data_IF_796566881922
#
_entry.id   IF_796566881922
#
_cell.length_a   1.000
_cell.length_b   1.000
_cell.length_c   1.000
_cell.angle_alpha   90.00
_cell.angle_beta   90.00
_cell.angle_gamma   90.00
#
_symmetry.space_group_name_H-M   'P 1'
#
loop_
_entity.id
_entity.type
_entity.pdbx_description
1 polymer ?
#
# COMPACT_ATOMS: atom_id res chain seq x y z
N UNK A 1 -62.34 -9.85 11.40
CA UNK A 1 -63.27 -11.15 10.22
C UNK A 1 -63.17 -10.32 9.03
N UNK A 2 -62.45 -11.08 7.46
CA UNK A 2 -62.57 -10.72 6.36
C UNK A 2 -61.75 -9.89 5.55
N UNK A 3 -60.92 -9.79 4.48
CA UNK A 3 -61.04 -10.46 3.43
C UNK A 3 -62.26 -9.80 2.63
N UNK A 4 -62.21 -9.65 1.21
CA UNK A 4 -60.90 -9.37 -0.17
C UNK A 4 -61.25 -9.38 -1.23
N UNK A 5 -60.46 -9.14 -1.97
CA UNK A 5 -60.56 -9.10 -3.49
C UNK A 5 -61.34 -7.52 -4.27
N UNK A 6 -61.90 -7.50 -5.78
CA UNK A 6 -60.90 -7.49 -6.43
C UNK A 6 -61.99 -7.00 -7.58
N UNK A 7 -61.36 -6.40 -9.06
CA UNK A 7 -62.03 -5.61 -10.03
C UNK A 7 -62.22 -4.34 -10.04
N UNK A 8 -62.01 -3.50 -11.36
CA UNK A 8 -60.67 -3.57 -12.55
C UNK A 8 -60.84 -2.33 -12.78
N UNK A 9 -60.41 -1.75 -13.95
CA UNK A 9 -60.57 -2.34 -15.51
C UNK A 9 -59.95 -1.57 -16.89
N UNK A 10 -59.24 -1.82 -17.46
CA UNK A 10 -58.52 -0.66 -18.70
C UNK A 10 -57.73 0.44 -18.51
N UNK A 11 -57.13 0.87 -19.59
CA UNK A 11 -56.65 0.65 -21.32
C UNK A 11 -54.91 0.32 -21.16
N UNK A 12 -55.20 -0.57 -22.72
CA UNK A 12 -53.84 -0.26 -23.41
C UNK A 12 -53.44 0.97 -24.64
N UNK A 13 -52.60 0.97 -25.04
CA UNK A 13 -51.47 0.68 -25.44
C UNK A 13 -49.83 0.91 -25.61
N UNK A 14 -48.54 -0.27 -25.89
CA UNK A 14 -48.18 -1.06 -26.84
C UNK A 14 -47.14 -0.60 -27.37
N UNK A 15 -46.27 -0.97 -27.77
CA UNK A 15 -45.11 -1.43 -29.05
C UNK A 15 -44.29 -1.61 -28.41
N UNK A 16 -43.39 -2.85 -28.81
CA UNK A 16 -42.43 -3.76 -29.06
C UNK A 16 -42.18 -4.82 -29.96
N UNK A 17 -40.44 -4.71 -30.42
CA UNK A 17 -40.42 -5.28 -31.32
C UNK A 17 -40.04 -7.24 -31.16
N UNK A 18 -40.52 -7.95 -32.35
CA UNK A 18 -39.86 -9.05 -32.11
C UNK A 18 -39.36 -9.90 -33.90
N UNK A 19 -38.09 -9.77 -34.10
CA UNK A 19 -37.65 -10.40 -35.66
C UNK A 19 -38.30 -12.45 -35.14
N UNK A 20 -38.64 -12.82 -36.24
CA UNK A 20 -38.96 -14.41 -35.84
C UNK A 20 -39.01 -14.92 -37.67
N UNK A 21 -38.29 -16.17 -37.39
CA UNK A 21 -37.40 -17.09 -38.79
C UNK A 21 -38.42 -17.74 -39.83
N UNK A 22 -37.70 -18.30 -40.45
CA UNK A 22 -38.20 -18.76 -41.76
C UNK A 22 -39.65 -19.38 -42.21
N UNK A 23 -39.61 -19.14 -44.00
CA UNK A 23 -40.38 -20.08 -44.22
C UNK A 23 -39.57 -20.42 -45.56
N UNK A 24 -39.75 -21.77 -46.51
CA UNK A 24 -39.41 -22.09 -47.78
C UNK A 24 -39.73 -22.66 -48.73
N UNK A 25 -39.56 -22.42 -50.15
CA UNK A 25 -39.92 -22.81 -51.13
C UNK A 25 -41.56 -23.28 -51.95
N UNK A 26 -41.33 -23.67 -52.99
CA UNK A 26 -40.49 -24.55 -53.97
C UNK A 26 -40.91 -23.86 -55.60
N UNK A 27 -39.71 -24.63 -56.34
CA UNK A 27 -39.82 -24.97 -58.08
C UNK A 27 -39.69 -23.94 -58.62
N UNK A 28 -38.75 -23.78 -59.81
CA UNK A 28 -39.15 -23.80 -61.08
C UNK A 28 -37.50 -24.87 -61.61
N UNK A 29 -37.47 -25.55 -62.54
CA UNK A 29 -36.52 -25.93 -63.45
C UNK A 29 -36.38 -25.06 -64.52
N UNK A 30 -35.03 -24.93 -64.78
CA UNK A 30 -34.49 -25.00 -66.25
C UNK A 30 -33.23 -25.39 -66.15
N UNK A 31 -32.44 -26.41 -67.08
CA UNK A 31 -31.50 -27.20 -67.71
C UNK A 31 -30.50 -26.79 -68.84
N UNK A 32 -29.32 -26.00 -68.81
CA UNK A 32 -28.39 -26.18 -69.76
C UNK A 32 -27.38 -26.61 -69.76
N UNK A 33 -26.31 -27.31 -70.05
CA UNK A 33 -25.17 -27.77 -69.83
C UNK A 33 -24.85 -27.13 -71.06
N UNK A 34 -22.78 -26.51 -70.88
CA UNK A 34 -22.10 -26.27 -71.21
C UNK A 34 -20.48 -26.58 -71.08
N UNK A 35 -20.08 -27.63 -71.43
CA UNK A 35 -18.88 -27.93 -71.03
C UNK A 35 -17.64 -26.63 -71.31
N UNK A 36 -16.43 -26.63 -70.65
CA UNK A 36 -15.69 -26.39 -71.42
C UNK A 36 -14.28 -26.74 -70.32
N UNK A 37 -13.07 -26.85 -71.26
CA UNK A 37 -11.87 -27.86 -70.84
C UNK A 37 -11.00 -26.93 -69.83
N UNK A 38 -10.03 -28.42 -69.07
CA UNK A 38 -8.85 -27.52 -68.50
C UNK A 38 -7.75 -27.31 -69.34
N UNK A 39 -7.21 -26.30 -69.01
CA UNK A 39 -6.09 -26.30 -69.46
C UNK A 39 -4.67 -25.41 -68.44
N UNK A 40 -4.43 -26.55 -67.24
CA UNK A 40 -3.25 -26.73 -66.24
C UNK A 40 -1.74 -26.37 -67.39
N UNK A 41 -1.22 -24.96 -67.00
CA UNK A 41 0.16 -24.72 -67.47
C UNK A 41 1.47 -26.33 -66.28
N UNK A 42 1.78 -26.59 -66.92
CA UNK A 42 3.26 -26.90 -65.96
C UNK A 42 3.92 -26.64 -66.07
N UNK A 43 5.02 -26.17 -64.83
CA UNK A 43 6.08 -26.08 -65.30
C UNK A 43 7.26 -26.63 -64.00
N UNK A 44 8.20 -26.86 -64.13
CA UNK A 44 8.70 -27.75 -63.41
C UNK A 44 10.30 -27.36 -62.76
N UNK A 45 10.78 -27.91 -61.63
CA UNK A 45 12.05 -27.84 -61.56
C UNK A 45 12.78 -26.53 -61.23
N UNK A 46 12.81 -26.43 -59.82
CA UNK A 46 13.97 -25.18 -59.32
C UNK A 46 14.33 -25.68 -57.83
N UNK A 47 15.21 -26.69 -57.67
CA UNK A 47 15.53 -27.28 -55.86
C UNK A 47 16.46 -26.10 -55.90
N UNK A 48 15.73 -25.18 -55.09
CA UNK A 48 16.72 -24.26 -54.12
C UNK A 48 16.78 -25.09 -52.57
N UNK A 49 17.87 -25.45 -51.90
CA UNK A 49 18.41 -26.16 -50.43
C UNK A 49 18.17 -24.92 -50.08
N UNK A 50 17.01 -24.30 -48.82
CA UNK A 50 17.24 -23.46 -48.49
C UNK A 50 17.83 -23.98 -47.00
N UNK A 51 19.40 -23.77 -46.69
CA UNK A 51 19.65 -23.84 -45.50
C UNK A 51 19.73 -23.30 -44.24
N UNK A 52 18.50 -24.21 -43.40
CA UNK A 52 17.51 -23.33 -42.73
C UNK A 52 18.80 -22.85 -41.23
N UNK A 53 19.36 -21.99 -40.94
CA UNK A 53 20.17 -21.82 -40.09
C UNK A 53 18.77 -21.53 -38.88
N UNK A 54 19.05 -22.43 -37.74
CA UNK A 54 18.11 -22.42 -37.00
C UNK A 54 19.20 -21.98 -35.85
N UNK A 55 18.85 -20.17 -35.73
CA UNK A 55 19.60 -19.12 -34.54
C UNK A 55 18.05 -18.70 -34.04
N UNK A 56 18.20 -18.90 -32.49
CA UNK A 56 17.49 -18.54 -31.60
C UNK A 56 16.28 -18.63 -31.19
N UNK A 57 15.40 -19.75 -32.33
CA UNK A 57 13.76 -19.79 -31.81
C UNK A 57 13.88 -20.11 -29.52
N UNK A 58 14.36 -21.38 -29.42
CA UNK A 58 14.38 -21.25 -28.15
C UNK A 58 14.69 -20.24 -27.32
N UNK A 59 15.59 -19.19 -27.57
CA UNK A 59 15.64 -17.97 -27.01
C UNK A 59 14.30 -17.24 -26.94
N UNK A 60 13.53 -16.72 -27.96
CA UNK A 60 12.65 -16.45 -27.76
C UNK A 60 11.11 -16.98 -26.92
N UNK A 61 11.08 -18.58 -27.23
CA UNK A 61 10.52 -19.09 -26.15
C UNK A 61 10.62 -19.52 -25.18
N UNK A 62 12.02 -19.43 -24.53
CA UNK A 62 12.21 -19.01 -23.09
C UNK A 62 11.87 -17.94 -22.44
N UNK A 63 12.12 -16.64 -22.98
CA UNK A 63 11.62 -15.83 -23.01
C UNK A 63 10.00 -15.32 -23.46
N UNK A 64 9.18 -16.29 -23.50
CA UNK A 64 7.93 -16.11 -23.55
C UNK A 64 6.94 -16.85 -22.67
N UNK A 65 8.15 -18.26 -22.49
CA UNK A 65 7.79 -19.16 -21.10
C UNK A 65 7.93 -18.56 -19.91
N UNK A 66 8.71 -17.48 -19.77
CA UNK A 66 9.26 -16.33 -18.60
C UNK A 66 8.22 -15.54 -18.59
N UNK A 67 8.00 -15.16 -19.62
CA UNK A 67 6.98 -14.06 -19.99
C UNK A 67 5.61 -13.99 -19.88
N UNK A 68 5.35 -15.23 -20.02
CA UNK A 68 4.20 -16.09 -19.79
C UNK A 68 3.85 -15.91 -18.06
N UNK A 69 3.43 -14.70 -17.23
CA UNK A 69 3.27 -15.10 -16.14
C UNK A 69 1.61 -16.01 -15.74
N UNK A 70 2.10 -17.10 -15.69
CA UNK A 70 0.89 -18.47 -15.07
C UNK A 70 0.19 -17.26 -14.04
N UNK A 71 -0.42 -17.28 -14.09
CA UNK A 71 -1.17 -16.05 -13.18
C UNK A 71 -1.48 -17.17 -11.88
N UNK A 72 -1.93 -18.13 -11.71
CA UNK A 72 -1.70 -18.89 -10.84
C UNK A 72 -0.54 -19.11 -9.50
N UNK A 73 1.18 -18.16 -9.78
CA UNK A 73 2.04 -18.17 -9.46
C UNK A 73 1.71 -17.15 -8.77
N UNK A 74 1.50 -15.61 -9.61
CA UNK A 74 1.13 -14.18 -8.93
C UNK A 74 0.06 -14.23 -8.00
N UNK A 75 -0.95 -14.82 -8.11
CA UNK A 75 -1.70 -14.97 -7.11
C UNK A 75 -1.55 -15.79 -6.11
N UNK A 76 -0.82 -17.14 -6.31
CA UNK A 76 -0.21 -17.76 -4.62
C UNK A 76 0.60 -17.19 -3.88
N UNK A 77 1.69 -16.11 -4.56
CA UNK A 77 2.46 -15.10 -4.13
C UNK A 77 1.78 -13.92 -3.55
N UNK A 78 0.65 -13.42 -3.97
CA UNK A 78 -0.48 -12.20 -3.01
C UNK A 78 -1.30 -12.86 -2.13
N UNK A 79 -1.64 -14.76 -2.24
CA UNK A 79 -2.32 -14.89 -1.29
C UNK A 79 -1.29 -15.27 -0.70
N UNK A 80 -0.05 -15.82 -0.06
CA UNK A 80 0.85 -15.70 0.89
C UNK A 80 1.50 -14.39 1.36
N UNK A 81 1.48 -13.51 1.05
CA UNK A 81 1.33 -12.14 1.44
C UNK A 81 0.52 -11.93 2.22
N UNK A 82 -1.25 -11.74 2.22
CA UNK A 82 -2.18 -12.03 3.01
C UNK A 82 -2.33 -12.55 4.36
N UNK A 83 -1.81 -14.04 3.76
CA UNK A 83 -1.78 -15.00 5.04
C UNK A 83 -0.34 -14.87 5.97
N UNK A 84 0.48 -14.36 5.56
CA UNK A 84 1.84 -13.78 6.41
C UNK A 84 1.25 -12.27 7.43
N UNK A 85 0.37 -11.42 6.83
CA UNK A 85 -0.21 -10.28 7.13
C UNK A 85 -0.90 -10.53 8.61
N UNK A 86 -2.22 -11.48 8.11
CA UNK A 86 -2.77 -12.54 8.61
C UNK A 86 -2.61 -12.98 10.02
N UNK A 87 -1.49 -14.03 9.74
CA UNK A 87 -0.41 -14.08 11.06
C UNK A 87 0.17 -13.36 11.60
N UNK A 88 0.79 -12.50 11.49
CA UNK A 88 1.54 -11.07 11.81
C UNK A 88 -0.11 -10.38 12.74
N UNK A 89 -0.87 -10.29 12.28
CA UNK A 89 -2.08 -9.81 13.08
C UNK A 89 -2.57 -10.79 14.31
N UNK A 90 -2.73 -11.84 14.24
CA UNK A 90 -3.19 -13.29 15.56
C UNK A 90 -2.34 -12.95 16.38
N UNK A 91 -0.85 -12.83 16.12
CA UNK A 91 0.35 -12.84 16.85
C UNK A 91 0.02 -11.43 18.00
N UNK A 92 -0.07 -10.27 16.84
CA UNK A 92 -0.15 -9.43 17.86
C UNK A 92 -1.44 -9.00 18.69
N UNK A 93 -2.59 -9.50 17.70
CA UNK A 93 -3.46 -9.59 19.00
C UNK A 93 -3.36 -11.02 20.28
N UNK A 94 -3.06 -11.76 19.87
CA UNK A 94 -2.75 -12.95 21.02
C UNK A 94 -1.45 -12.12 22.20
N UNK A 95 -0.66 -11.43 21.35
CA UNK A 95 -0.08 -10.78 22.66
C UNK A 95 -0.37 -9.52 23.25
N UNK A 96 -1.07 -8.74 22.50
CA UNK A 96 -2.68 -7.85 23.37
C UNK A 96 -3.11 -8.30 24.50
N UNK A 97 -3.75 -9.78 24.07
CA UNK A 97 -4.42 -10.40 25.13
C UNK A 97 -3.38 -10.93 26.14
N UNK A 98 -1.98 -11.30 26.08
CA UNK A 98 -1.23 -11.80 27.11
C UNK A 98 -0.92 -11.10 28.14
N UNK A 99 0.51 -9.93 27.16
CA UNK A 99 0.20 -8.79 28.14
C UNK A 99 -0.61 -8.07 28.79
N UNK A 100 -2.05 -7.76 27.98
CA UNK A 100 -2.96 -6.65 28.74
C UNK A 100 -4.34 -7.80 29.59
N UNK A 101 -3.74 -8.98 29.81
CA UNK A 101 -4.58 -9.82 31.01
C UNK A 101 -3.65 -9.57 32.02
N UNK A 102 -2.56 -9.08 32.00
CA UNK A 102 -1.45 -9.60 33.29
C UNK A 102 -0.57 -10.78 33.71
N UNK A 103 -0.69 -11.58 31.99
CA UNK A 103 -0.26 -12.92 32.06
C UNK A 103 0.89 -13.20 32.39
N UNK A 104 2.09 -12.13 31.92
CA UNK A 104 3.44 -12.11 32.12
C UNK A 104 3.92 -12.13 33.52
N UNK A 105 4.89 -12.85 33.89
CA UNK A 105 5.69 -12.62 35.24
C UNK A 105 6.82 -11.69 34.74
N UNK A 106 6.73 -10.43 33.73
CA UNK A 106 7.39 -9.20 34.00
C UNK A 106 7.14 -8.53 33.77
N UNK A 107 6.88 -6.98 34.84
CA UNK A 107 6.44 -5.93 34.71
C UNK A 107 6.16 -5.13 33.62
N UNK A 108 4.65 -4.99 32.81
CA UNK A 108 4.44 -4.52 32.16
C UNK A 108 4.78 -3.08 31.97
N UNK A 109 4.85 -2.67 30.81
CA UNK A 109 4.86 -0.72 30.26
C UNK A 109 3.43 -0.04 31.19
N UNK A 110 2.47 -0.80 31.34
CA UNK A 110 1.18 -0.62 31.37
C UNK A 110 1.34 -0.02 33.12
N UNK A 111 1.84 -1.50 33.87
CA UNK A 111 1.87 -1.27 35.38
C UNK A 111 2.78 -0.29 36.07
N UNK A 112 3.71 -0.28 34.71
CA UNK A 112 4.97 0.81 35.42
C UNK A 112 4.56 2.44 34.90
N UNK A 113 3.32 2.35 33.92
CA UNK A 113 2.50 3.58 33.14
C UNK A 113 1.73 3.90 34.84
N UNK A 114 0.91 3.39 35.41
CA UNK A 114 0.20 3.84 36.32
C UNK A 114 1.30 4.56 37.74
N UNK A 115 2.71 3.77 37.59
CA UNK A 115 3.66 4.17 38.43
C UNK A 115 4.29 5.53 37.88
N UNK A 116 4.19 5.41 36.69
CA UNK A 116 4.86 7.27 36.19
C UNK A 116 4.09 8.12 36.61
N UNK A 117 5.68 9.05 36.97
CA UNK A 117 5.89 10.53 37.35
C UNK A 117 4.61 11.16 36.10
N UNK A 118 4.25 12.26 36.68
CA UNK A 118 3.50 12.88 35.34
C UNK A 118 4.01 13.93 34.12
N UNK A 119 5.34 14.14 34.43
CA UNK A 119 6.54 14.24 33.81
C UNK A 119 6.52 13.48 32.40
N UNK A 120 6.64 12.44 32.86
CA UNK A 120 6.22 11.48 31.72
C UNK A 120 5.17 11.30 31.21
N UNK A 121 4.34 11.01 31.93
CA UNK A 121 3.09 10.88 31.10
C UNK A 121 2.72 12.93 29.61
N UNK A 122 2.98 14.06 30.59
CA UNK A 122 3.29 15.01 30.02
C UNK A 122 4.45 14.99 28.20
N UNK A 123 5.67 14.22 28.83
CA UNK A 123 6.09 13.84 27.39
C UNK A 123 5.68 13.28 26.25
N UNK A 124 5.09 12.22 26.70
CA UNK A 124 4.00 11.23 25.56
C UNK A 124 3.31 11.76 25.22
N UNK A 125 2.15 12.53 25.39
CA UNK A 125 1.34 13.04 25.32
C UNK A 125 1.13 14.17 24.71
N UNK A 126 2.13 15.21 24.92
CA UNK A 126 2.57 16.02 23.63
C UNK A 126 3.39 15.60 22.45
N UNK A 127 4.10 14.25 22.62
CA UNK A 127 4.38 13.93 21.50
C UNK A 127 3.53 13.14 20.72
N UNK A 128 2.34 12.17 21.36
CA UNK A 128 1.24 11.77 20.45
C UNK A 128 -0.02 13.27 19.97
N UNK A 129 0.21 14.12 20.83
CA UNK A 129 -0.24 15.56 19.66
C UNK A 129 0.38 16.20 19.07
N UNK A 130 1.78 16.35 18.89
CA UNK A 130 2.56 16.19 17.72
C UNK A 130 2.38 15.41 16.73
N UNK A 131 2.65 14.15 16.83
CA UNK A 131 1.98 12.85 16.21
C UNK A 131 0.30 13.26 15.17
N UNK A 132 -0.09 13.53 15.93
CA UNK A 132 -1.96 13.93 15.17
C UNK A 132 -2.15 14.74 14.20
N UNK A 133 -1.22 16.19 15.38
CA UNK A 133 -1.49 17.59 14.07
C UNK A 133 -0.45 16.90 12.74
N UNK A 134 0.74 16.47 13.08
CA UNK A 134 1.38 16.11 12.13
C UNK A 134 0.44 14.84 10.73
N UNK A 135 -0.17 14.26 10.93
CA UNK A 135 -1.39 13.42 10.47
C UNK A 135 -2.28 14.53 9.66
N UNK A 136 -3.09 15.42 10.36
CA UNK A 136 -3.72 16.19 10.26
C UNK A 136 -3.69 17.72 9.30
N UNK A 137 -2.14 17.57 9.26
CA UNK A 137 -1.48 18.71 8.39
C UNK A 137 -0.97 17.81 7.24
N UNK A 138 -0.28 16.58 7.35
CA UNK A 138 -0.26 15.78 6.14
C UNK A 138 -2.01 15.73 5.10
N UNK A 139 -2.94 15.11 5.60
CA UNK A 139 -3.78 15.10 5.17
C UNK A 139 -4.35 16.92 4.69
N UNK A 140 -3.59 17.69 4.85
CA UNK A 140 -4.24 19.02 4.34
C UNK A 140 -3.63 19.33 3.25
N UNK A 141 -2.39 19.15 3.02
CA UNK A 141 -1.01 19.34 2.65
C UNK A 141 -1.53 18.38 1.27
N UNK A 142 -2.12 17.43 1.51
CA UNK A 142 -2.26 16.14 0.46
C UNK A 142 -3.83 16.66 0.07
N UNK A 143 -4.75 17.20 0.36
CA UNK A 143 -5.97 18.21 -0.67
C UNK A 143 -5.28 19.12 -1.08
N UNK A 144 -4.75 20.06 -0.04
CA UNK A 144 -4.10 21.36 -1.25
C UNK A 144 -3.11 20.93 -2.40
N UNK A 145 -2.52 19.78 -2.62
CA UNK A 145 -2.14 19.58 -3.89
C UNK A 145 -2.67 19.18 -4.66
N UNK A 146 -3.68 18.18 -3.93
CA UNK A 146 -4.42 17.22 -5.31
C UNK A 146 -5.47 18.00 -5.68
N UNK A 147 -5.85 19.58 -5.18
CA UNK A 147 -6.35 20.48 -5.78
C UNK A 147 -5.46 21.20 -6.62
N UNK A 148 -4.14 21.43 -6.73
CA UNK A 148 -3.11 21.62 -7.61
C UNK A 148 -2.67 21.83 -8.99
N UNK A 149 -2.84 21.51 -10.03
CA UNK A 149 -3.25 20.48 -10.93
C UNK A 149 -1.22 20.04 -11.32
N UNK A 150 -1.09 21.39 -11.30
CA UNK A 150 0.76 21.34 -11.56
C UNK A 150 1.75 20.68 -10.70
N UNK A 151 1.38 20.85 -8.97
CA UNK A 151 1.89 19.86 -8.07
C UNK A 151 1.55 18.37 -8.42
N UNK A 152 0.21 17.94 -8.70
CA UNK A 152 -0.54 16.69 -8.68
C UNK A 152 0.47 16.26 -9.96
N UNK A 153 0.30 16.58 -11.02
CA UNK A 153 1.41 15.98 -12.22
C UNK A 153 2.66 16.16 -12.42
N UNK A 154 3.14 17.13 -11.37
CA UNK A 154 4.76 16.59 -11.17
C UNK A 154 4.95 15.56 -10.07
N UNK A 155 4.22 15.10 -9.02
CA UNK A 155 4.21 13.93 -8.35
C UNK A 155 3.93 13.01 -9.02
N UNK A 156 2.56 13.10 -9.95
CA UNK A 156 2.30 11.88 -11.17
C UNK A 156 3.10 11.68 -12.13
N UNK A 157 4.32 12.78 -12.79
CA UNK A 157 4.99 12.19 -14.11
C UNK A 157 5.99 11.19 -13.73
N UNK A 158 6.28 10.30 -12.72
CA UNK A 158 6.95 9.10 -12.49
C UNK A 158 8.38 9.57 -12.84
N UNK A 159 9.22 10.72 -13.47
CA UNK A 159 10.27 10.49 -13.76
C UNK A 159 11.46 10.51 -12.50
N UNK A 160 12.67 10.43 -13.17
CA UNK A 160 14.20 10.02 -11.90
C UNK A 160 13.76 11.30 -11.28
N UNK A 161 13.35 12.68 -12.06
CA UNK A 161 13.74 14.23 -11.08
C UNK A 161 12.75 14.15 -10.68
N UNK A 162 11.08 14.25 -10.84
CA UNK A 162 10.51 13.64 -9.47
C UNK A 162 10.58 12.86 -8.54
N UNK A 163 11.51 11.49 -8.84
CA UNK A 163 11.62 10.81 -7.62
C UNK A 163 12.83 10.87 -6.96
N UNK A 164 13.93 11.66 -7.30
CA UNK A 164 15.00 12.71 -6.71
C UNK A 164 14.61 13.28 -5.82
N UNK A 165 14.03 14.40 -6.57
CA UNK A 165 13.60 15.83 -5.68
C UNK A 165 12.70 15.76 -4.46
N UNK A 166 11.49 14.16 -4.91
CA UNK A 166 11.01 13.78 -3.53
C UNK A 166 11.82 13.26 -2.28
N UNK A 167 12.27 12.41 -3.24
CA UNK A 167 13.58 11.69 -1.94
C UNK A 167 14.19 12.77 -0.83
N UNK A 168 15.19 13.68 -1.69
CA UNK A 168 15.34 14.78 -1.31
C UNK A 168 15.11 15.85 -0.63
N UNK A 169 13.30 15.79 -1.00
CA UNK A 169 12.84 16.86 -0.13
C UNK A 169 12.37 16.21 1.19
N UNK A 170 11.85 14.41 1.57
CA UNK A 170 11.53 13.97 2.54
C UNK A 170 12.62 14.11 3.91
N UNK A 171 14.06 13.49 2.77
CA UNK A 171 15.36 13.37 3.72
C UNK A 171 15.67 14.65 4.20
N UNK A 172 15.70 15.60 3.26
CA UNK A 172 16.37 17.15 3.39
C UNK A 172 15.18 17.67 4.75
N UNK A 173 13.91 17.63 4.61
CA UNK A 173 12.96 18.00 5.66
C UNK A 173 13.03 17.25 7.25
N UNK A 174 13.30 15.94 6.63
CA UNK A 174 13.39 15.24 8.17
C UNK A 174 14.95 15.59 8.79
N UNK A 175 16.00 15.93 8.33
CA UNK A 175 16.97 16.27 8.52
C UNK A 175 16.94 17.81 9.32
N UNK A 176 16.30 18.91 8.80
CA UNK A 176 16.09 20.36 8.77
C UNK A 176 15.49 20.05 10.87
N UNK A 177 14.08 19.03 10.47
CA UNK A 177 13.30 19.00 11.74
C UNK A 177 14.37 18.51 12.73
N UNK A 178 15.21 17.69 12.35
CA UNK A 178 16.24 16.81 13.75
C UNK A 178 17.31 17.73 14.03
N UNK A 179 17.90 18.72 13.19
CA UNK A 179 19.21 19.47 13.44
C UNK A 179 18.41 20.82 14.41
N UNK A 180 17.34 21.48 14.46
CA UNK A 180 17.00 22.41 15.28
C UNK A 180 16.57 21.93 16.81
N UNK A 181 17.30 22.41 17.37
CA UNK A 181 17.01 21.98 19.21
C UNK A 181 15.24 22.84 19.40
N UNK A 182 14.82 22.05 20.25
CA UNK A 182 13.34 21.92 20.46
C UNK A 182 13.48 23.93 21.57
N UNK A 183 14.45 23.63 22.30
CA UNK A 183 14.52 24.51 23.23
C UNK A 183 14.72 26.20 22.87
N UNK A 184 15.62 26.38 22.05
CA UNK A 184 16.78 27.45 21.55
C UNK A 184 15.45 28.36 20.88
N UNK A 185 15.00 27.75 19.69
CA UNK A 185 14.05 28.21 18.65
C UNK A 185 13.11 27.70 18.41
N UNK A 186 11.62 27.79 19.13
CA UNK A 186 10.48 26.94 19.05
C UNK A 186 9.91 27.55 17.38
N UNK A 187 9.95 28.69 17.25
CA UNK A 187 9.56 29.07 15.88
C UNK A 187 10.07 28.51 14.56
N UNK A 188 11.13 28.28 14.16
CA UNK A 188 11.47 27.57 13.69
C UNK A 188 11.69 25.89 13.34
N UNK A 189 11.56 25.73 14.61
CA UNK A 189 11.62 24.09 14.96
C UNK A 189 10.11 24.10 13.98
N UNK A 190 8.98 24.55 14.95
CA UNK A 190 7.53 23.83 14.31
C UNK A 190 7.51 24.59 12.64
N UNK A 191 8.32 25.53 12.36
CA UNK A 191 8.39 25.78 10.61
C UNK A 191 8.69 24.74 9.71
N UNK A 192 9.79 24.30 10.64
CA UNK A 192 10.06 22.68 9.78
C UNK A 192 9.79 21.92 9.94
N UNK A 193 9.20 21.62 11.23
CA UNK A 193 7.62 20.56 11.56
C UNK A 193 6.78 20.55 10.33
N UNK A 194 6.33 22.16 9.74
CA UNK A 194 4.85 22.08 9.16
C UNK A 194 5.26 22.12 7.76
N UNK A 195 6.74 22.38 7.92
CA UNK A 195 7.23 22.04 6.23
C UNK A 195 7.80 20.62 5.60
N UNK A 196 7.88 19.96 6.62
CA UNK A 196 8.39 18.01 6.99
C UNK A 196 6.78 17.68 6.69
N UNK A 197 5.87 18.06 7.34
CA UNK A 197 4.66 17.38 7.16
C UNK A 197 3.60 17.59 6.09
N UNK A 198 3.90 18.85 5.36
CA UNK A 198 3.72 19.10 3.57
C UNK A 198 4.35 18.11 2.83
N UNK A 199 5.45 18.56 3.20
CA UNK A 199 6.50 17.66 1.73
C UNK A 199 5.74 15.97 2.49
N UNK A 200 5.37 15.51 2.89
CA UNK A 200 4.56 14.11 3.17
C UNK A 200 3.48 13.86 2.68
N UNK A 201 2.76 15.32 3.04
CA UNK A 201 1.35 15.30 2.12
C UNK A 201 1.67 15.15 0.29
N UNK A 202 2.94 16.29 0.10
CA UNK A 202 2.68 15.97 -0.93
C UNK A 202 3.03 14.30 -1.58
N UNK A 203 4.14 13.74 -0.65
CA UNK A 203 4.23 12.08 -1.41
C UNK A 203 2.87 11.19 -1.35
N UNK A 204 1.82 11.61 -0.33
CA UNK A 204 0.70 10.80 0.01
C UNK A 204 -0.17 11.65 -1.26
N UNK A 205 -0.37 12.62 -1.60
CA UNK A 205 -1.18 13.49 -2.30
C UNK A 205 -1.85 12.09 -3.59
N UNK A 206 -0.68 11.79 -4.74
CA UNK A 206 -1.19 10.96 -5.32
C UNK A 206 -2.25 10.00 -4.93
N UNK A 207 -2.29 9.57 -3.73
CA UNK A 207 -3.38 8.26 -3.40
C UNK A 207 -4.75 8.83 -3.16
N UNK A 208 -4.93 10.51 -3.34
CA UNK A 208 -6.51 11.12 -3.25
C UNK A 208 -7.38 10.45 -4.49
N UNK A 209 -6.32 9.78 -5.91
CA UNK A 209 -6.97 9.52 -6.98
C UNK A 209 -7.35 8.23 -6.89
N UNK A 210 -7.20 7.82 -5.66
CA UNK A 210 -7.75 6.10 -5.10
C UNK A 210 -9.27 6.31 -4.54
N UNK A 211 -9.54 7.78 -3.98
CA UNK A 211 -11.16 7.99 -3.76
C UNK A 211 -11.06 8.10 -2.06
N UNK A 212 -11.76 9.52 -2.05
CA UNK A 212 -11.95 9.42 -0.45
C UNK A 212 -12.68 8.27 0.33
N UNK A 213 -13.95 7.88 0.42
CA UNK A 213 -13.94 6.94 0.75
C UNK A 213 -13.39 5.59 0.61
N UNK A 214 -12.32 5.33 0.18
CA UNK A 214 -11.45 4.21 0.21
C UNK A 214 -10.34 4.27 1.14
N UNK A 215 -9.91 5.91 1.26
CA UNK A 215 -8.53 6.53 1.58
C UNK A 215 -9.12 6.95 3.38
N UNK A 216 -10.27 7.02 3.32
CA UNK A 216 -11.36 7.44 4.65
C UNK A 216 -11.37 5.45 5.72
N UNK A 217 -11.56 4.67 5.25
CA UNK A 217 -11.20 3.49 5.44
C UNK A 217 -10.09 3.42 5.75
N UNK A 218 -9.37 3.52 5.37
CA UNK A 218 -7.53 3.09 4.91
C UNK A 218 -7.32 3.52 6.42
N UNK A 219 -7.35 4.80 6.57
CA UNK A 219 -7.17 5.89 7.87
C UNK A 219 -7.89 5.06 9.07
N UNK A 220 -8.98 4.66 9.14
CA UNK A 220 -9.19 3.79 10.04
C UNK A 220 -8.92 3.18 10.23
N UNK A 221 -8.64 1.87 9.06
CA UNK A 221 -7.87 0.69 9.68
C UNK A 221 -6.61 0.81 10.02
N UNK A 222 -5.73 2.47 9.67
CA UNK A 222 -4.48 2.30 9.92
C UNK A 222 -4.35 3.00 11.63
N UNK A 223 -5.14 3.73 11.75
CA UNK A 223 -5.50 4.34 13.16
C UNK A 223 -5.72 2.92 14.21
N UNK A 224 -6.23 1.55 13.92
CA UNK A 224 -7.05 0.52 14.27
C UNK A 224 -5.48 -0.27 14.96
N UNK A 225 -4.49 -0.04 13.84
CA UNK A 225 -3.08 -0.88 13.72
C UNK A 225 -2.16 0.04 14.70
N UNK A 226 -2.43 1.31 14.36
CA UNK A 226 -1.07 2.01 15.43
C UNK A 226 -1.83 2.38 17.03
N UNK A 227 -2.78 2.33 16.88
CA UNK A 227 -3.40 2.21 18.32
C UNK A 227 -3.08 1.00 18.62
N UNK A 228 -3.40 -0.11 18.26
CA UNK A 228 -3.67 -1.10 18.45
C UNK A 228 -1.99 -1.56 18.88
N UNK A 229 -1.24 -1.59 18.15
CA UNK A 229 0.34 -1.68 18.76
C UNK A 229 0.63 -0.70 19.36
N UNK A 230 0.82 0.68 19.48
CA UNK A 230 0.92 1.51 20.68
C UNK A 230 0.39 0.85 21.93
N UNK A 231 -0.21 0.25 21.84
CA UNK A 231 -1.13 -0.45 23.28
C UNK A 231 -0.32 -1.35 23.30
N UNK A 232 0.05 -2.53 22.37
CA UNK A 232 0.99 -3.72 22.64
C UNK A 232 1.89 -3.01 22.90
N UNK A 233 2.41 -2.15 23.01
CA UNK A 233 3.57 -1.58 22.66
C UNK A 233 4.26 -0.98 24.49
N UNK A 234 3.36 -0.64 25.12
CA UNK A 234 2.65 -0.09 26.34
C UNK A 234 3.15 -1.48 27.27
N UNK A 235 2.06 -2.22 26.56
CA UNK A 235 2.00 -3.81 27.56
C UNK A 235 2.66 -4.55 27.98
N UNK A 236 3.65 -4.66 26.95
CA UNK A 236 5.19 -5.32 26.50
C UNK A 236 6.48 -4.51 27.80
N UNK A 237 7.38 -5.49 27.99
CA UNK A 237 8.20 -5.31 28.81
C UNK A 237 9.06 -4.47 27.66
N UNK A 238 10.24 -3.35 27.64
CA UNK A 238 10.35 -2.38 26.87
C UNK A 238 12.30 -3.14 26.36
N UNK A 239 12.83 -3.77 27.35
CA UNK A 239 14.55 -4.35 26.78
C UNK A 239 14.53 -5.27 25.83
N UNK A 240 13.07 -6.09 24.98
CA UNK A 240 13.36 -7.21 24.50
C UNK A 240 13.40 -6.56 22.78
N UNK A 241 12.32 -5.43 22.87
CA UNK A 241 12.04 -4.72 21.23
C UNK A 241 13.21 -3.81 20.82
N UNK A 242 13.70 -3.22 22.21
CA UNK A 242 14.91 -2.46 22.17
C UNK A 242 16.42 -3.21 21.40
N UNK A 243 15.92 -4.40 21.64
CA UNK A 243 17.41 -4.89 20.89
C UNK A 243 17.34 -5.64 19.72
N UNK A 244 16.03 -5.61 18.81
CA UNK A 244 15.72 -5.46 17.60
C UNK A 244 16.37 -4.48 16.42
N UNK A 245 16.47 -3.85 17.36
CA UNK A 245 16.74 -2.79 16.41
C UNK A 245 17.40 -2.79 15.00
N UNK A 246 18.72 -4.02 15.21
CA UNK A 246 19.39 -4.47 14.11
C UNK A 246 18.62 -5.36 13.01
N UNK A 247 18.18 -6.26 13.65
CA UNK A 247 16.90 -7.09 12.79
C UNK A 247 16.19 -6.38 11.86
N UNK A 248 15.38 -5.48 12.69
CA UNK A 248 14.38 -3.71 11.98
C UNK A 248 15.41 -3.58 10.85
N UNK A 249 16.44 -3.06 11.33
CA UNK A 249 17.28 -2.83 10.02
C UNK A 249 17.75 -3.09 9.12
N UNK A 250 17.66 -4.56 8.90
CA UNK A 250 18.38 -4.99 7.82
C UNK A 250 16.65 -5.70 7.29
N UNK A 251 15.59 -5.52 7.82
CA UNK A 251 14.27 -5.90 7.08
C UNK A 251 14.34 -4.69 6.34
N UNK A 252 14.45 -3.23 7.05
CA UNK A 252 14.18 -2.39 6.38
C UNK A 252 14.77 -2.23 4.91
N UNK A 253 16.08 -2.06 4.79
CA UNK A 253 16.88 -2.73 3.74
C UNK A 253 16.00 -4.15 2.69
N UNK A 254 16.04 -4.96 2.95
CA UNK A 254 15.14 -5.92 2.52
C UNK A 254 13.86 -5.28 1.71
N UNK A 255 12.81 -4.45 2.28
CA UNK A 255 11.76 -3.99 2.09
C UNK A 255 11.97 -2.16 1.40
N UNK A 256 13.54 -1.71 1.48
CA UNK A 256 13.77 -0.69 0.91
C UNK A 256 13.91 -1.44 -0.54
N UNK A 257 15.25 -2.04 -0.89
CA UNK A 257 15.47 -2.82 -2.32
C UNK A 257 14.63 -3.68 -2.89
N UNK A 258 13.26 -4.00 -2.42
CA UNK A 258 12.14 -4.59 -2.76
C UNK A 258 11.09 -3.42 -3.48
N UNK A 259 11.40 -2.20 -2.79
CA UNK A 259 10.10 -1.05 -3.53
C UNK A 259 11.31 -0.15 -4.43
N UNK A 260 12.66 -0.27 -4.51
CA UNK A 260 13.26 -0.14 -5.42
C UNK A 260 13.11 -0.81 -6.73
N UNK A 261 12.99 -1.78 -6.36
CA UNK A 261 13.07 -3.14 -7.58
C UNK A 261 11.74 -3.16 -8.62
N UNK A 262 10.80 -3.25 -7.82
CA UNK A 262 8.94 -3.19 -8.27
C UNK A 262 9.35 -1.71 -8.98
N UNK A 263 10.03 -0.62 -8.76
CA UNK A 263 10.04 0.37 -9.87
C UNK A 263 10.72 0.41 -10.99
N UNK A 264 11.36 -1.04 -11.23
CA UNK A 264 11.99 -1.37 -12.68
C UNK A 264 11.42 -2.65 -13.21
N UNK A 265 11.03 -3.55 -12.71
CA UNK A 265 10.40 -4.95 -12.85
C UNK A 265 9.14 -5.05 -12.18
N UNK A 266 8.01 -4.75 -13.69
CA UNK A 266 6.21 -4.62 -13.98
C UNK A 266 6.29 -5.43 -13.23
N UNK A 267 4.83 -5.09 -12.29
CA UNK A 267 4.23 -6.57 -11.30
C UNK A 267 3.44 -7.62 -11.90
N UNK A 268 3.80 -7.43 -13.14
CA UNK A 268 2.90 -8.72 -14.14
C UNK A 268 4.09 -9.53 -14.24
N UNK A 269 5.16 -9.47 -13.83
CA UNK A 269 6.14 -10.74 -14.00
C UNK A 269 6.38 -11.51 -12.88
N UNK A 270 6.68 -12.35 -12.55
CA UNK A 270 6.92 -13.23 -11.26
C UNK A 270 8.08 -12.58 -10.00
N UNK A 271 8.83 -12.12 -11.19
CA UNK A 271 9.85 -11.13 -10.05
C UNK A 271 9.10 -9.93 -9.41
N UNK A 272 8.79 -9.16 -10.27
CA UNK A 272 7.93 -8.26 -10.10
C UNK A 272 6.85 -8.29 -8.86
N UNK A 273 6.13 -9.47 -9.02
CA UNK A 273 5.14 -9.58 -8.18
C UNK A 273 5.46 -9.91 -6.49
N UNK A 274 6.96 -10.81 -7.25
CA UNK A 274 7.60 -11.42 -5.56
C UNK A 274 8.00 -9.98 -4.72
N UNK A 275 9.00 -9.46 -5.46
CA UNK A 275 9.28 -7.55 -5.25
C UNK A 275 8.13 -6.60 -4.80
N UNK A 276 6.88 -6.36 -5.07
CA UNK A 276 5.70 -6.12 -4.84
C UNK A 276 5.01 -6.53 -3.72
N UNK A 277 4.95 -8.01 -3.79
CA UNK A 277 4.35 -8.73 -1.77
C UNK A 277 5.56 -8.10 -1.14
N UNK A 278 7.14 -8.97 -1.35
CA UNK A 278 7.78 -8.06 -0.28
C UNK A 278 7.46 -6.78 0.47
N UNK A 279 8.04 -5.90 -0.72
CA UNK A 279 7.32 -4.37 -0.25
C UNK A 279 5.92 -4.20 0.33
N UNK A 280 5.05 -4.84 -0.03
CA UNK A 280 3.56 -4.21 0.25
C UNK A 280 3.23 -5.28 1.78
N UNK A 281 3.50 -6.26 1.99
CA UNK A 281 2.94 -7.13 2.92
C UNK A 281 4.42 -7.95 3.99
N UNK A 282 5.46 -7.81 3.36
CA UNK A 282 6.33 -7.71 4.13
C UNK A 282 6.85 -6.25 5.00
N UNK A 283 6.42 -5.12 4.53
CA UNK A 283 6.73 -4.01 4.84
C UNK A 283 5.83 -3.44 5.64
N UNK A 284 4.35 -3.99 5.67
CA UNK A 284 3.30 -3.52 6.66
C UNK A 284 3.73 -4.25 8.05
N UNK A 285 4.42 -5.51 7.95
CA UNK A 285 4.88 -6.18 8.73
C UNK A 285 5.64 -5.66 9.96
N UNK A 286 7.17 -5.18 8.76
CA UNK A 286 7.62 -4.76 8.68
C UNK A 286 7.77 -2.92 10.10
N UNK A 287 6.81 -2.45 9.13
CA UNK A 287 6.52 -1.12 9.66
C UNK A 287 5.75 -1.04 11.17
N UNK A 288 4.97 -2.04 11.18
CA UNK A 288 4.20 -2.73 12.23
C UNK A 288 5.32 -2.88 14.08
N UNK A 289 6.24 -3.59 13.17
CA UNK A 289 7.02 -3.88 14.56
C UNK A 289 8.21 -2.46 14.52
N UNK A 290 8.16 -1.63 13.73
CA UNK A 290 9.25 -0.08 13.76
C UNK A 290 8.53 0.44 14.74
N UNK A 291 6.77 0.39 14.25
CA UNK A 291 5.92 1.72 15.29
C UNK A 291 5.90 0.94 16.87
N UNK A 292 5.82 -0.97 17.10
CA UNK A 292 6.22 -1.02 18.57
C UNK A 292 7.77 -0.62 19.16
N UNK A 293 8.73 -0.98 18.44
CA UNK A 293 10.06 -0.57 18.65
C UNK A 293 9.99 0.81 18.87
N UNK A 294 9.32 1.97 18.15
CA UNK A 294 9.73 3.38 18.14
C UNK A 294 9.10 3.78 19.03
N UNK A 295 7.38 3.45 19.59
CA UNK A 295 6.86 3.42 20.85
C UNK A 295 7.48 3.39 22.09
N UNK A 296 8.57 2.41 22.54
CA UNK A 296 9.05 1.73 23.38
C UNK A 296 10.00 2.90 23.75
N UNK A 297 10.59 3.01 22.70
CA UNK A 297 11.80 4.23 22.83
C UNK A 297 11.50 5.20 22.99
N UNK A 298 10.61 5.97 22.46
CA UNK A 298 9.86 7.13 22.61
C UNK A 298 9.59 7.24 24.29
N UNK A 299 9.05 5.99 24.75
CA UNK A 299 8.65 5.60 25.86
C UNK A 299 10.01 5.79 27.37
N UNK A 300 10.82 5.12 26.71
CA UNK A 300 12.02 4.80 27.50
C UNK A 300 12.98 6.19 27.26
N UNK A 301 12.76 7.07 26.39
CA UNK A 301 13.68 8.56 25.85
C UNK A 301 12.82 9.01 26.96
N UNK A 302 11.29 9.62 27.27
CA UNK A 302 10.61 9.81 28.00
C UNK A 302 10.73 9.98 29.30
N UNK A 303 11.19 8.43 30.15
CA UNK A 303 11.66 8.23 31.43
C UNK A 303 12.86 9.20 31.26
N UNK A 304 14.21 8.67 30.76
CA UNK A 304 15.43 8.75 30.74
C UNK A 304 16.19 10.39 30.70
N UNK A 305 15.40 10.89 30.16
CA UNK A 305 15.45 12.54 29.44
C UNK A 305 15.78 13.45 31.16
N UNK A 306 16.80 14.04 31.40
CA UNK A 306 16.65 14.41 32.81
C UNK A 306 16.31 15.42 32.32
N UNK A 307 15.27 16.07 33.53
CA UNK A 307 14.80 17.65 33.58
C UNK A 307 15.24 18.81 33.69
N UNK A 308 16.71 18.27 34.49
CA UNK A 308 17.40 19.91 34.86
C UNK A 308 18.66 19.46 33.55
N UNK A 309 18.94 18.67 32.76
CA UNK A 309 19.92 18.37 31.89
C UNK A 309 19.94 19.46 30.55
N UNK A 310 20.86 19.47 30.02
CA UNK A 310 21.63 20.14 28.77
C UNK A 310 20.59 20.19 27.44
N UNK A 311 19.86 19.15 27.24
CA UNK A 311 19.22 18.33 26.36
C UNK A 311 18.33 18.20 27.01
N UNK A 312 17.04 19.06 26.78
CA UNK A 312 15.36 18.43 27.20
C UNK A 312 15.20 17.93 26.12
N UNK A 313 13.44 17.34 26.86
CA UNK A 313 13.26 16.13 25.83
C UNK A 313 12.30 17.19 24.78
N UNK A 314 12.36 16.62 23.32
CA UNK A 314 12.15 16.56 22.12
C UNK A 314 11.19 16.30 21.70
N UNK A 315 9.98 16.58 21.79
CA UNK A 315 8.02 15.70 21.34
C UNK A 315 8.02 15.57 19.71
N UNK A 316 8.84 16.93 19.28
CA UNK A 316 8.60 17.28 17.97
C UNK A 316 9.70 15.96 17.15
N UNK A 317 10.85 15.92 17.70
CA UNK A 317 12.56 14.41 17.15
C UNK A 317 11.65 13.10 17.78
N UNK A 318 10.91 13.19 18.67
CA UNK A 318 10.57 11.76 19.20
C UNK A 318 9.57 10.96 18.27
N UNK A 319 8.51 11.98 17.98
CA UNK A 319 7.24 11.30 17.12
C UNK A 319 7.32 11.04 15.51
N UNK A 320 8.39 11.78 15.23
CA UNK A 320 9.18 11.62 13.50
C UNK A 320 9.08 10.09 13.09
N UNK A 321 9.70 9.01 14.06
CA UNK A 321 9.62 7.90 13.93
C UNK A 321 8.50 6.89 13.45
N UNK A 322 7.29 7.02 14.85
CA UNK A 322 6.21 6.64 14.70
C UNK A 322 5.35 7.25 13.32
N UNK A 323 5.24 8.83 13.02
CA UNK A 323 4.85 9.32 12.53
C UNK A 323 5.24 8.78 10.95
N UNK A 324 6.28 8.63 10.63
CA UNK A 324 7.13 7.67 9.76
C UNK A 324 6.09 6.27 9.45
N UNK A 325 6.25 5.43 10.42
CA UNK A 325 5.88 4.13 10.08
C UNK A 325 4.36 4.14 10.04
N UNK A 326 3.54 5.31 11.06
CA UNK A 326 2.07 5.35 10.60
C UNK A 326 1.81 5.76 9.02
N UNK A 327 2.67 6.65 8.34
CA UNK A 327 2.16 7.00 7.22
C UNK A 327 2.90 5.76 6.21
N UNK A 328 3.88 5.28 6.28
CA UNK A 328 4.32 3.50 5.55
C UNK A 328 2.97 2.64 6.04
N UNK A 329 2.38 2.54 6.71
CA UNK A 329 1.27 1.48 6.91
C UNK A 329 0.48 1.83 6.59
N UNK A 330 -0.12 3.45 5.98
CA UNK A 330 -1.62 4.67 5.87
C UNK A 330 -1.08 3.66 4.53
N UNK A 331 -0.25 4.84 3.89
CA UNK A 331 -0.20 4.32 2.28
C UNK A 331 0.00 2.74 1.72
N UNK A 332 0.59 1.74 2.60
CA UNK A 332 0.48 0.38 2.52
C UNK A 332 -1.25 -0.23 2.30
N UNK A 333 -2.16 0.16 3.28
CA UNK A 333 -3.24 -0.14 3.76
C UNK A 333 -4.33 0.03 2.83
N UNK A 334 -4.08 1.51 2.22
CA UNK A 334 -4.94 2.08 1.12
C UNK A 334 -4.56 1.27 -0.34
N UNK A 335 -2.96 1.14 -0.30
CA UNK A 335 -2.95 0.43 -1.67
C UNK A 335 -3.63 -0.61 -1.86
N UNK A 336 -3.38 -1.70 -0.83
CA UNK A 336 -3.91 -2.73 -0.60
C UNK A 336 -5.51 -2.67 -1.10
N UNK A 337 -6.08 -1.91 -0.24
CA UNK A 337 -7.64 -1.71 -0.62
C UNK A 337 -7.98 -1.33 -2.00
N UNK A 338 -7.42 -0.30 -2.41
CA UNK A 338 -7.02 -0.55 -3.62
C UNK A 338 -7.31 -1.50 -4.46
N UNK A 339 -6.15 -2.61 -4.35
CA UNK A 339 -5.94 -3.71 -5.27
C UNK A 339 -6.45 -4.99 -4.74
N UNK A 340 -7.40 -4.72 -3.55
CA UNK A 340 -8.66 -5.83 -3.49
C UNK A 340 -9.68 -5.62 -3.47
N UNK A 341 -10.04 -4.22 -3.93
CA UNK A 341 -11.46 -4.05 -4.55
C UNK A 341 -11.97 -4.46 -5.83
N UNK A 342 -11.00 -3.85 -7.01
CA UNK A 342 -10.52 -4.15 -8.11
C UNK A 342 -10.35 -5.66 -8.50
N UNK A 343 -10.49 -6.75 -8.13
CA UNK A 343 -10.58 -7.97 -8.31
C UNK A 343 -11.52 -8.78 -7.89
N UNK A 344 -12.52 -8.17 -7.58
CA UNK A 344 -14.28 -8.57 -6.99
C UNK A 344 -15.41 -7.95 -8.12
N UNK A 345 -14.85 -7.70 -9.53
CA UNK A 345 -15.60 -7.72 -10.67
C UNK A 345 -15.13 -8.30 -11.86
#
# INVERSE_FOLDING_TARGET
MLAARLVCLRTLPSRVFHPAFTKASPVVKNSITKNQWLLTPSREYATKTRIGIRRGRTGQELKEAALEPSMEKIFKIDQMGRWFVAGGAAVGLGALCYYGLGLSNEIGAIEKAVIWPQYVKDRIHSTYMYLAGSIGLTALSAIAISRTPVLMNFMMRGSWVTIGVTFAAMVGAGMLVRSIPYDQSPGPKHLAWLLHSGVMGAVVAPLTILGGPLLIRAAWYTAGIVGGLSTVAMCAPSEKFLNMGAPLGVGLGLVFVSSLGSMFLPPTTVAGATLYSVAMYGGLVLFSMFLLYDTQKVIKRAEVSPMYGVQKYDPINSMLSIYMDTLNIFMRVATMLATGGNRKK
#
